data_IF_550668511134
#
_entry.id   IF_550668511134
#
_cell.length_a   1.000
_cell.length_b   1.000
_cell.length_c   1.000
_cell.angle_alpha   90.00
_cell.angle_beta   90.00
_cell.angle_gamma   90.00
#
_symmetry.space_group_name_H-M   'P 1'
#
loop_
_entity.id
_entity.type
_entity.pdbx_description
1 polymer ?
#
# COMPACT_ATOMS: atom_id res chain seq x y z
N UNK A 1 -19.33 -12.36 27.89
CA UNK A 1 -18.74 -13.18 27.44
C UNK A 1 -17.67 -12.77 26.15
N UNK A 2 -16.56 -13.11 26.99
CA UNK A 2 -15.12 -13.09 26.02
C UNK A 2 -15.25 -14.02 24.96
N UNK A 3 -14.53 -12.90 23.68
CA UNK A 3 -14.77 -13.43 22.40
C UNK A 3 -13.32 -14.48 22.80
N UNK A 4 -13.20 -15.61 22.16
CA UNK A 4 -12.25 -16.42 22.41
C UNK A 4 -11.13 -15.92 21.08
N UNK A 5 -10.09 -15.43 21.92
CA UNK A 5 -8.83 -14.96 20.87
C UNK A 5 -8.37 -15.68 19.60
N UNK A 6 -8.67 -15.55 18.54
CA UNK A 6 -8.11 -16.17 17.48
C UNK A 6 -7.07 -16.25 17.64
N UNK A 7 -6.02 -17.59 18.09
CA UNK A 7 -4.84 -17.63 18.41
C UNK A 7 -3.87 -17.57 16.58
N UNK A 8 -3.43 -16.52 16.09
CA UNK A 8 -2.89 -16.21 14.84
C UNK A 8 -2.01 -17.14 15.17
N UNK A 9 -1.20 -17.83 13.90
CA UNK A 9 -0.94 -18.95 13.73
C UNK A 9 0.87 -18.60 14.13
N UNK A 10 1.58 -19.01 14.89
CA UNK A 10 2.71 -18.49 15.46
C UNK A 10 4.15 -18.40 14.05
N UNK A 11 3.98 -16.96 14.10
CA UNK A 11 4.92 -16.69 12.73
C UNK A 11 4.23 -15.93 11.91
N UNK A 12 4.85 -15.05 10.96
CA UNK A 12 4.54 -14.36 9.96
C UNK A 12 4.13 -15.81 8.80
N UNK A 13 2.72 -15.75 8.41
CA UNK A 13 2.46 -16.58 7.25
C UNK A 13 2.32 -16.57 6.10
N UNK A 14 3.28 -17.01 5.53
CA UNK A 14 4.08 -17.21 3.98
C UNK A 14 3.02 -17.69 3.20
N UNK A 15 2.70 -16.86 2.08
CA UNK A 15 2.01 -17.31 0.75
C UNK A 15 0.48 -18.03 1.72
N UNK A 16 0.21 -17.47 2.51
CA UNK A 16 -1.29 -17.74 2.60
C UNK A 16 -2.11 -16.67 3.25
N UNK A 17 -3.26 -17.02 2.92
CA UNK A 17 -4.95 -16.34 3.12
C UNK A 17 -5.74 -16.76 4.16
N UNK A 18 -5.84 -15.63 5.02
CA UNK A 18 -6.60 -15.78 6.14
C UNK A 18 -7.28 -14.77 6.42
N UNK A 19 -8.17 -14.51 7.59
CA UNK A 19 -8.88 -13.63 7.89
C UNK A 19 -7.85 -13.04 9.21
N UNK A 20 -8.02 -11.64 9.12
CA UNK A 20 -7.30 -11.00 10.54
C UNK A 20 -8.63 -10.00 10.73
N UNK A 21 -8.58 -9.75 12.36
CA UNK A 21 -9.34 -9.01 12.86
C UNK A 21 -9.20 -7.51 12.78
N UNK A 22 -10.49 -6.73 11.91
CA UNK A 22 -10.30 -5.19 11.96
C UNK A 22 -11.51 -4.80 12.48
N UNK A 23 -11.60 -3.68 12.53
CA UNK A 23 -12.23 -2.45 13.49
C UNK A 23 -13.67 -2.94 13.87
N UNK A 24 -14.12 -2.87 12.61
CA UNK A 24 -15.38 -3.75 12.30
C UNK A 24 -15.88 -5.10 11.91
N UNK A 25 -15.06 -5.88 11.73
CA UNK A 25 -15.32 -7.66 11.13
C UNK A 25 -13.84 -7.71 10.71
N UNK A 26 -13.88 -8.97 10.09
CA UNK A 26 -12.46 -9.85 9.44
C UNK A 26 -12.12 -9.19 8.22
N UNK A 27 -10.85 -8.68 7.87
CA UNK A 27 -10.36 -8.93 7.02
C UNK A 27 -9.87 -9.76 5.75
N UNK A 28 -9.67 -9.93 4.81
CA UNK A 28 -9.25 -11.08 4.22
C UNK A 28 -8.41 -10.68 3.66
N UNK A 29 -6.84 -11.47 4.36
CA UNK A 29 -5.10 -10.88 3.97
C UNK A 29 -4.97 -12.01 3.15
N UNK A 30 -4.12 -11.52 2.57
CA UNK A 30 -2.49 -12.26 1.55
C UNK A 30 -1.57 -11.88 2.01
N UNK A 31 -0.80 -13.28 2.54
CA UNK A 31 0.90 -12.26 2.13
C UNK A 31 1.47 -13.26 1.62
N UNK A 32 2.69 -12.69 1.52
CA UNK A 32 3.74 -13.27 0.58
C UNK A 32 5.44 -13.06 1.27
N UNK A 33 6.26 -13.73 1.02
CA UNK A 33 7.29 -13.89 1.71
C UNK A 33 8.84 -13.73 0.43
N UNK A 34 9.36 -13.31 0.52
CA UNK A 34 10.50 -12.80 -0.61
C UNK A 34 11.15 -14.63 -0.53
N UNK A 35 11.99 -14.81 -1.59
CA UNK A 35 12.51 -16.34 -1.99
C UNK A 35 13.59 -16.42 -0.81
N UNK A 36 13.94 -17.76 -0.14
CA UNK A 36 15.04 -18.14 0.66
C UNK A 36 16.06 -17.31 0.40
N UNK A 37 16.70 -16.64 1.59
CA UNK A 37 18.42 -15.77 1.41
C UNK A 37 18.30 -14.84 1.33
N UNK A 38 16.91 -14.16 0.54
CA UNK A 38 17.26 -12.93 0.13
C UNK A 38 16.42 -12.02 0.93
N UNK A 39 15.52 -12.67 2.40
CA UNK A 39 14.68 -11.74 3.06
C UNK A 39 15.64 -10.60 3.76
N UNK A 40 15.14 -9.20 3.94
CA UNK A 40 15.22 -8.34 4.91
C UNK A 40 14.42 -7.82 5.56
N UNK A 41 15.19 -7.22 6.55
CA UNK A 41 14.37 -7.16 8.18
C UNK A 41 13.00 -5.91 7.78
N UNK A 42 12.52 -5.82 6.68
CA UNK A 42 11.13 -5.09 6.51
C UNK A 42 9.91 -5.58 5.73
N UNK A 43 8.75 -5.17 6.03
CA UNK A 43 7.22 -5.82 5.51
C UNK A 43 6.31 -4.92 4.96
N UNK A 44 5.73 -4.64 3.44
CA UNK A 44 5.15 -4.17 3.11
C UNK A 44 3.88 -4.12 3.05
N UNK A 45 3.19 -3.37 3.47
CA UNK A 45 1.38 -3.20 3.25
C UNK A 45 1.07 -2.48 2.02
N UNK A 46 -0.06 -3.00 1.34
CA UNK A 46 -0.21 -3.16 -0.04
C UNK A 46 -1.63 -2.63 0.13
N UNK A 47 -2.33 -1.24 -0.37
CA UNK A 47 -3.47 -1.08 -0.34
C UNK A 47 -4.21 -1.12 -1.68
N UNK A 48 -5.22 -1.95 -2.37
CA UNK A 48 -6.17 -1.58 -3.15
C UNK A 48 -6.65 -0.61 -3.34
N UNK A 49 -7.28 -0.09 -5.26
CA UNK A 49 -7.84 0.77 -5.28
C UNK A 49 -9.06 0.65 -4.87
N UNK A 50 -9.91 1.83 -5.15
CA UNK A 50 -11.43 2.05 -4.70
C UNK A 50 -12.31 1.21 -4.51
N UNK A 51 -13.07 0.70 -3.34
CA UNK A 51 -13.69 -1.02 -3.10
C UNK A 51 -15.07 -0.76 -4.18
N UNK A 52 -15.67 0.49 -4.49
CA UNK A 52 -16.78 0.54 -4.83
C UNK A 52 -16.52 0.35 -6.63
N UNK A 53 -15.42 0.82 -6.87
CA UNK A 53 -15.05 0.74 -8.44
C UNK A 53 -13.99 -0.82 -8.62
N UNK A 54 -14.45 -2.43 -8.08
CA UNK A 54 -14.07 -3.44 -8.22
C UNK A 54 -12.13 -3.35 -7.86
N UNK A 55 -12.43 -2.58 -6.65
CA UNK A 55 -10.70 -2.54 -6.17
C UNK A 55 -10.97 -3.87 -5.48
N UNK A 56 -9.72 -4.57 -5.46
CA UNK A 56 -9.12 -5.41 -4.73
C UNK A 56 -7.93 -6.08 -4.36
N UNK A 57 -7.72 -6.62 -3.05
CA UNK A 57 -5.92 -7.16 -3.43
C UNK A 57 -5.29 -8.00 -4.16
N UNK A 58 -5.76 -8.07 -5.17
CA UNK A 58 -6.19 -9.20 -6.74
C UNK A 58 -5.41 -8.20 -8.07
N UNK A 59 -6.00 -6.84 -7.93
CA UNK A 59 -5.62 -6.10 -8.99
C UNK A 59 -3.89 -6.20 -9.21
N UNK A 60 -3.90 -5.48 -10.49
CA UNK A 60 -2.83 -6.01 -10.98
C UNK A 60 -1.57 -5.36 -11.03
N UNK A 61 -1.59 -4.01 -10.38
CA UNK A 61 -1.16 -2.76 -9.94
C UNK A 61 -0.29 -3.21 -8.46
N UNK A 62 -1.21 -3.67 -7.82
CA UNK A 62 -1.36 -4.43 -6.02
C UNK A 62 -0.43 -5.38 -6.60
N UNK A 63 -0.81 -6.21 -7.11
CA UNK A 63 -0.14 -7.52 -7.72
C UNK A 63 1.43 -7.43 -8.15
N UNK A 64 1.77 -6.40 -8.97
CA UNK A 64 3.06 -5.68 -9.68
C UNK A 64 4.24 -5.47 -7.91
N UNK A 65 3.31 -4.32 -7.27
CA UNK A 65 3.68 -3.88 -6.23
C UNK A 65 4.44 -4.96 -5.56
N UNK A 66 3.71 -5.79 -4.75
CA UNK A 66 3.94 -7.28 -4.42
C UNK A 66 4.51 -7.49 -4.41
N UNK A 67 5.06 -8.28 -5.47
CA UNK A 67 6.11 -9.05 -6.24
C UNK A 67 7.66 -8.22 -6.66
N UNK A 68 7.55 -6.85 -6.84
CA UNK A 68 8.51 -6.14 -6.98
C UNK A 68 8.70 -5.81 -5.30
N UNK A 69 8.42 -5.79 -4.27
CA UNK A 69 9.05 -5.53 -3.10
C UNK A 69 9.41 -6.97 -3.01
N UNK A 70 8.86 -7.94 -3.30
CA UNK A 70 9.02 -9.50 -3.08
C UNK A 70 10.93 -9.16 -3.30
N UNK A 71 10.54 -9.15 -4.40
CA UNK A 71 12.16 -9.26 -5.28
C UNK A 71 13.17 -8.44 -4.73
N UNK A 72 12.86 -7.34 -3.82
CA UNK A 72 13.52 -6.54 -3.37
C UNK A 72 13.98 -7.03 -1.55
N UNK A 73 13.49 -7.86 -1.58
CA UNK A 73 13.62 -8.82 -0.17
C UNK A 73 12.54 -8.66 1.02
N UNK A 74 11.44 -7.90 0.64
CA UNK A 74 10.50 -7.94 1.33
C UNK A 74 9.50 -8.55 1.52
N UNK A 75 8.78 -8.90 2.95
CA UNK A 75 7.80 -9.67 3.25
C UNK A 75 6.58 -8.71 2.59
N UNK A 76 5.39 -9.13 2.20
CA UNK A 76 4.33 -8.41 1.77
C UNK A 76 2.97 -8.67 1.97
N UNK A 77 1.89 -7.77 2.77
CA UNK A 77 0.53 -7.68 2.87
C UNK A 77 -0.24 -7.10 2.13
N UNK A 78 -0.92 -7.72 1.62
CA UNK A 78 -2.24 -7.10 1.02
C UNK A 78 -3.10 -7.69 1.52
N UNK A 79 -4.34 -7.43 1.41
CA UNK A 79 -5.10 -7.36 2.04
C UNK A 79 -6.78 -6.18 1.38
N UNK A 80 -7.70 -7.08 1.53
CA UNK A 80 -9.49 -6.36 1.36
C UNK A 80 -10.04 -5.74 2.42
N UNK A 81 -10.19 -4.32 1.93
CA UNK A 81 -11.05 -3.41 3.09
C UNK A 81 -11.92 -3.55 3.46
N UNK A 82 -12.78 -3.22 4.18
CA UNK A 82 -14.12 -3.38 4.31
C UNK A 82 -15.24 -3.58 3.38
N UNK A 83 -16.37 -4.73 3.66
CA UNK A 83 -17.01 -4.80 2.49
C UNK A 83 -16.62 -5.31 0.88
N UNK A 84 -15.39 -5.55 0.88
CA UNK A 84 -14.77 -5.99 -0.32
C UNK A 84 -14.16 -7.82 -0.46
N UNK A 85 -14.42 -8.60 -1.36
CA UNK A 85 -14.24 -9.75 -1.35
C UNK A 85 -14.97 -10.74 0.09
N UNK A 86 -14.18 -11.16 0.72
CA UNK A 86 -14.56 -12.02 1.93
C UNK A 86 -14.40 -11.35 3.32
N UNK A 87 -13.45 -9.94 3.07
CA UNK A 87 -13.84 -8.73 3.97
C UNK A 87 -15.22 -8.48 4.41
N UNK A 88 -15.50 -8.43 6.24
CA UNK A 88 -16.54 -8.21 6.34
C UNK A 88 -16.86 -6.10 6.42
N UNK A 89 -18.42 -6.03 6.82
CA UNK A 89 -18.85 -4.83 6.69
C UNK A 89 -19.15 -3.76 5.65
N UNK A 90 -18.82 -2.61 5.72
CA UNK A 90 -18.98 -1.94 4.25
C UNK A 90 -18.38 -0.66 4.18
N UNK A 91 -18.04 0.06 2.71
CA UNK A 91 -17.12 1.07 2.30
C UNK A 91 -17.66 2.04 3.58
N UNK A 92 -16.68 2.40 4.27
CA UNK A 92 -16.29 3.53 5.24
C UNK A 92 -15.63 4.93 4.87
N UNK A 93 -16.04 5.45 3.41
CA UNK A 93 -16.14 7.08 3.57
C UNK A 93 -14.46 7.34 3.46
N UNK A 94 -13.90 6.59 2.89
CA UNK A 94 -12.39 6.52 2.82
C UNK A 94 -11.45 6.53 4.61
N UNK A 95 -12.59 6.56 5.44
CA UNK A 95 -12.02 7.16 6.86
C UNK A 95 -12.01 5.68 7.72
N UNK A 96 -12.50 5.01 7.27
CA UNK A 96 -12.97 3.06 7.33
C UNK A 96 -11.86 2.63 6.86
N UNK A 97 -11.57 2.52 5.93
CA UNK A 97 -10.62 1.85 5.40
C UNK A 97 -9.35 2.37 5.85
N UNK A 98 -8.77 3.56 6.17
CA UNK A 98 -8.09 3.91 7.08
C UNK A 98 -7.84 3.19 8.23
N UNK A 99 -8.78 2.99 8.94
CA UNK A 99 -8.49 2.69 10.12
C UNK A 99 -8.67 0.93 10.07
N UNK A 100 -8.95 0.29 8.75
CA UNK A 100 -8.61 -1.48 8.42
C UNK A 100 -7.14 -1.54 8.10
N UNK A 101 -6.56 -0.50 7.60
CA UNK A 101 -5.09 -0.40 7.34
C UNK A 101 -4.36 -0.37 8.52
N UNK A 102 -4.69 0.61 9.81
CA UNK A 102 -3.90 0.81 10.93
C UNK A 102 -4.02 -0.99 11.99
N UNK A 103 -5.06 -0.74 11.69
CA UNK A 103 -5.06 -2.70 12.28
C UNK A 103 -4.42 -3.98 11.81
N UNK A 104 -4.18 -3.65 10.15
CA UNK A 104 -3.43 -4.50 9.59
C UNK A 104 -1.58 -4.31 9.82
N UNK A 105 -1.43 -2.99 10.01
CA UNK A 105 0.05 -2.28 10.11
C UNK A 105 0.39 -2.83 12.10
N UNK A 106 -1.05 -2.58 12.99
CA UNK A 106 -0.65 -3.22 13.84
C UNK A 106 -0.71 -4.70 14.24
N UNK A 107 -1.13 -5.63 13.29
CA UNK A 107 -0.57 -7.25 13.17
C UNK A 107 0.46 -7.13 12.69
N UNK A 108 1.10 -6.35 11.60
CA UNK A 108 2.18 -6.69 11.09
C UNK A 108 3.30 -6.43 11.82
N UNK A 109 3.12 -5.19 13.05
CA UNK A 109 4.23 -5.04 13.80
C UNK A 109 4.41 -5.91 14.98
N UNK A 110 3.25 -6.90 15.56
CA UNK A 110 3.28 -7.88 16.35
C UNK A 110 4.48 -9.16 15.90
N UNK A 111 3.63 -9.21 14.69
CA UNK A 111 4.18 -10.54 13.92
C UNK A 111 5.62 -10.10 13.43
N UNK A 112 6.75 -9.21 13.55
CA UNK A 112 8.19 -8.71 12.85
C UNK A 112 8.28 -7.20 13.88
N UNK A 113 7.88 -7.52 14.79
CA UNK A 113 8.75 -6.58 15.43
C UNK A 113 9.56 -5.57 15.68
N UNK A 114 10.68 -6.08 14.65
CA UNK A 114 11.92 -5.79 14.18
C UNK A 114 12.55 -5.27 12.52
N UNK A 115 11.08 -5.40 11.93
CA UNK A 115 11.02 -5.03 10.35
C UNK A 115 11.06 -3.52 10.23
N UNK A 116 11.28 -2.81 9.13
CA UNK A 116 10.70 -1.83 8.58
C UNK A 116 9.32 -2.00 8.06
N UNK A 117 8.32 -1.42 8.47
CA UNK A 117 7.55 -1.08 7.89
C UNK A 117 7.40 -0.13 6.42
N UNK A 118 6.89 -0.43 5.74
CA UNK A 118 6.89 0.35 4.29
C UNK A 118 5.31 0.16 4.22
N UNK A 119 4.76 1.62 3.33
CA UNK A 119 3.60 1.31 2.83
C UNK A 119 3.17 1.90 1.64
N UNK A 120 2.45 1.19 0.66
CA UNK A 120 2.05 1.46 -0.43
C UNK A 120 0.24 1.27 -0.86
N UNK A 121 0.40 1.88 -1.94
CA UNK A 121 -1.16 1.74 -2.54
C UNK A 121 -1.05 2.42 -4.20
N UNK A 122 -2.29 1.92 -4.32
CA UNK A 122 -2.82 2.55 -5.78
C UNK A 122 -4.11 3.20 -5.37
N UNK A 123 -3.86 4.54 -6.49
CA UNK A 123 -5.32 5.11 -6.67
C UNK A 123 -5.82 5.93 -5.40
N UNK A 124 -6.87 5.02 -4.92
CA UNK A 124 -7.40 5.38 -3.73
C UNK A 124 -6.85 4.74 -2.44
N UNK A 125 -6.23 3.49 -2.74
CA UNK A 125 -5.38 2.80 -2.32
C UNK A 125 -4.09 4.08 -1.28
N UNK A 126 -3.66 4.36 -2.32
CA UNK A 126 -2.77 5.82 -2.09
C UNK A 126 -2.77 6.71 -1.24
N UNK A 127 -3.84 7.05 -0.99
CA UNK A 127 -4.80 8.13 -0.14
C UNK A 127 -4.53 7.15 1.43
N UNK A 128 -5.10 6.09 1.25
CA UNK A 128 -5.52 5.38 2.87
C UNK A 128 -3.72 5.15 3.36
N UNK A 129 -3.03 4.95 2.17
CA UNK A 129 -1.69 4.58 2.82
C UNK A 129 -0.68 5.69 3.25
N UNK A 130 -1.05 6.82 2.64
CA UNK A 130 -0.70 8.28 2.53
C UNK A 130 -1.25 8.91 4.18
N UNK A 131 -2.34 8.89 4.57
CA UNK A 131 -3.12 8.87 5.33
C UNK A 131 -2.66 8.28 6.94
N UNK A 132 -2.73 6.68 6.51
CA UNK A 132 -1.96 6.31 7.58
C UNK A 132 -0.72 6.26 7.97
N UNK A 133 0.19 6.96 7.08
CA UNK A 133 1.63 7.15 7.37
C UNK A 133 1.60 8.62 7.81
N UNK A 134 0.65 9.30 8.23
CA UNK A 134 0.48 10.91 9.28
C UNK A 134 0.65 9.73 10.78
N UNK A 135 -0.03 9.06 11.13
CA UNK A 135 -0.71 8.45 11.91
C UNK A 135 0.08 7.92 12.68
N UNK A 136 1.14 6.69 12.15
CA UNK A 136 2.12 5.46 12.27
C UNK A 136 3.53 5.89 11.61
N UNK A 137 4.42 5.72 12.41
CA UNK A 137 5.79 5.76 11.66
C UNK A 137 6.13 4.49 10.54
N UNK A 138 6.31 4.82 9.95
CA UNK A 138 6.65 4.20 8.68
C UNK A 138 8.05 4.40 8.02
N UNK A 139 9.23 3.50 6.91
CA UNK A 139 10.11 4.04 6.91
C UNK A 139 10.15 3.83 5.33
N UNK A 140 9.29 3.81 4.79
CA UNK A 140 8.88 4.31 3.37
C UNK A 140 7.54 4.47 3.01
N UNK A 141 6.60 5.20 2.10
CA UNK A 141 5.96 5.24 1.37
C UNK A 141 5.89 5.56 0.04
N UNK A 142 4.71 4.90 -0.73
CA UNK A 142 5.11 4.68 -2.26
C UNK A 142 3.65 4.68 -2.61
N UNK A 143 3.36 5.47 -3.66
CA UNK A 143 1.41 5.38 -3.65
C UNK A 143 1.47 5.51 -5.70
N UNK A 144 0.85 4.85 -6.20
CA UNK A 144 0.77 4.75 -7.74
C UNK A 144 -0.46 5.18 -8.13
N UNK A 145 -0.22 6.30 -9.10
CA UNK A 145 -1.20 7.10 -9.31
C UNK A 145 -2.49 7.26 -8.16
N UNK A 146 -1.95 8.30 -7.53
CA UNK A 146 -2.74 8.23 -6.03
C UNK A 146 -3.74 9.74 -6.89
N UNK A 147 -5.06 8.90 -6.32
CA UNK A 147 -6.69 10.12 -6.64
C UNK A 147 -6.67 11.59 -6.17
N UNK A 148 -5.63 12.13 -6.33
CA UNK A 148 -5.29 13.35 -5.78
C UNK A 148 -6.40 14.32 -5.81
N UNK A 149 -6.97 14.35 -7.17
CA UNK A 149 -8.12 14.95 -7.70
C UNK A 149 -9.69 14.65 -6.83
N UNK A 150 -9.68 13.52 -6.04
CA UNK A 150 -10.29 13.01 -5.28
C UNK A 150 -10.62 14.07 -4.12
N UNK A 151 -12.05 14.95 -3.50
CA UNK A 151 -12.01 15.54 -2.40
C UNK A 151 -11.59 14.96 -0.90
N UNK A 152 -11.28 13.87 -0.73
CA UNK A 152 -10.47 13.28 0.62
C UNK A 152 -9.41 13.44 0.30
N UNK A 153 -8.48 13.77 -0.80
CA UNK A 153 -7.44 13.70 -0.74
C UNK A 153 -6.51 15.07 -0.71
N UNK A 154 -7.37 16.53 -0.10
CA UNK A 154 -7.33 17.27 0.24
C UNK A 154 -6.93 17.53 1.28
N UNK A 155 -6.89 16.64 2.38
CA UNK A 155 -6.66 16.72 3.72
C UNK A 155 -5.01 16.46 4.17
N UNK A 156 -4.56 15.36 2.75
CA UNK A 156 -3.53 14.84 2.90
C UNK A 156 -2.10 15.77 3.11
N UNK A 157 -1.12 15.32 3.75
CA UNK A 157 0.05 16.44 4.31
C UNK A 157 1.31 14.70 3.93
N UNK A 158 2.33 15.64 3.48
CA UNK A 158 3.46 14.90 3.85
C UNK A 158 3.77 14.32 5.56
N UNK A 159 3.93 12.75 5.48
CA UNK A 159 4.43 12.62 6.81
C UNK A 159 5.60 12.99 6.61
N UNK A 160 6.46 13.93 7.93
CA UNK A 160 7.25 13.71 8.80
C UNK A 160 8.41 12.82 8.49
N UNK A 161 9.42 13.39 7.75
CA UNK A 161 10.83 12.23 8.14
C UNK A 161 10.37 10.65 7.10
N UNK A 162 9.08 11.00 6.67
CA UNK A 162 9.08 9.92 5.79
C UNK A 162 9.80 9.89 4.01
N UNK A 163 10.40 9.10 3.66
CA UNK A 163 10.60 9.32 2.08
C UNK A 163 9.42 8.88 1.59
N UNK A 164 9.04 9.66 0.49
CA UNK A 164 7.35 9.47 -0.66
C UNK A 164 8.31 9.30 -1.88
N UNK A 165 8.10 8.10 -2.58
CA UNK A 165 7.92 7.87 -3.85
C UNK A 165 6.52 8.01 -4.68
N UNK A 166 6.09 9.43 -5.25
CA UNK A 166 4.24 8.77 -6.35
C UNK A 166 5.38 8.36 -7.50
N UNK A 167 4.68 7.55 -8.17
CA UNK A 167 4.68 7.38 -9.74
C UNK A 167 3.38 7.02 -10.31
N UNK A 168 3.31 8.47 -11.68
CA UNK A 168 2.01 8.45 -12.10
C UNK A 168 2.17 8.39 -13.70
N UNK A 169 1.28 8.04 -14.37
CA UNK A 169 1.43 8.47 -15.53
C UNK A 169 0.85 9.27 -16.24
N UNK A 170 1.49 9.78 -17.54
CA UNK A 170 1.58 11.18 -17.73
C UNK A 170 0.40 11.34 -19.01
N UNK A 171 -0.72 9.95 -19.71
CA UNK A 171 -1.54 9.95 -20.31
C UNK A 171 -3.00 9.10 -19.38
N UNK A 172 -2.69 9.62 -17.80
CA UNK A 172 -3.61 8.89 -17.19
C UNK A 172 -5.13 9.83 -17.07
N UNK A 173 -5.92 9.55 -17.56
CA UNK A 173 -7.25 10.06 -17.42
C UNK A 173 -8.44 10.01 -16.48
N UNK A 174 -8.03 9.07 -15.56
CA UNK A 174 -8.87 9.27 -14.35
C UNK A 174 -8.03 10.22 -13.38
N UNK A 175 -6.95 10.41 -13.09
CA UNK A 175 -6.55 11.85 -12.18
C UNK A 175 -5.59 12.34 -13.36
N UNK A 176 -5.43 13.12 -13.94
CA UNK A 176 -5.00 14.15 -14.64
C UNK A 176 -3.69 14.54 -14.19
N UNK A 177 -2.37 14.34 -15.10
CA UNK A 177 -1.08 14.83 -15.02
C UNK A 177 -1.16 16.08 -14.40
N UNK A 178 -1.38 16.97 -14.80
CA UNK A 178 -1.73 18.60 -14.67
C UNK A 178 -1.83 18.65 -12.68
N UNK A 179 -3.02 17.74 -12.39
CA UNK A 179 -3.62 17.98 -11.01
C UNK A 179 -2.73 17.24 -10.10
N UNK A 180 -1.71 16.01 -10.71
CA UNK A 180 -1.02 15.57 -9.80
C UNK A 180 0.39 16.53 -9.32
N UNK A 181 1.22 17.48 -10.39
CA UNK A 181 2.24 18.24 -10.58
C UNK A 181 1.35 19.69 -9.50
N UNK A 182 0.27 19.91 -9.51
CA UNK A 182 -0.20 20.98 -8.50
C UNK A 182 -0.02 20.37 -7.19
N UNK A 183 -0.36 19.27 -6.97
CA UNK A 183 -0.65 18.31 -5.65
C UNK A 183 0.43 18.32 -5.63
N UNK A 184 1.59 17.94 -5.79
CA UNK A 184 3.11 17.58 -5.34
C UNK A 184 3.92 18.62 -5.08
N UNK A 185 3.64 19.99 -5.90
CA UNK A 185 4.13 21.29 -5.54
C UNK A 185 3.75 21.74 -3.91
N UNK A 186 2.46 21.30 -3.75
CA UNK A 186 2.01 21.95 -2.20
C UNK A 186 2.64 21.14 -1.24
N UNK A 187 2.75 20.24 -1.72
CA UNK A 187 3.76 18.74 -0.56
C UNK A 187 4.75 19.56 0.26
N UNK A 188 4.79 19.67 1.59
CA UNK A 188 6.14 19.95 2.42
C UNK A 188 6.44 18.60 3.35
N UNK A 189 7.13 18.70 3.15
CA UNK A 189 8.42 18.19 2.09
C UNK A 189 7.79 17.29 0.74
N UNK A 190 8.00 17.76 -0.49
CA UNK A 190 7.67 17.63 -1.87
C UNK A 190 7.99 16.06 -1.82
N UNK A 191 7.34 15.15 -2.01
CA UNK A 191 7.46 13.85 -2.47
C UNK A 191 8.29 13.46 -4.27
N UNK A 192 9.00 12.45 -3.58
CA UNK A 192 9.62 12.28 -5.28
C UNK A 192 9.29 11.84 -6.08
N UNK A 193 8.39 12.66 -7.03
CA UNK A 193 7.47 11.73 -8.51
C UNK A 193 8.37 11.79 -9.42
N UNK A 194 8.00 10.58 -10.34
CA UNK A 194 8.66 9.88 -11.04
C UNK A 194 7.18 9.74 -12.13
N UNK A 195 7.37 9.96 -13.51
CA UNK A 195 6.63 10.14 -14.46
C UNK A 195 6.98 8.65 -15.58
N UNK A 196 5.97 8.00 -15.71
CA UNK A 196 5.92 6.79 -17.00
C UNK A 196 4.76 7.44 -18.09
N UNK A 197 6.20 8.02 -19.15
CA UNK A 197 5.35 8.23 -20.60
C UNK A 197 4.26 7.51 -20.61
N UNK A 198 3.63 7.88 -21.37
CA UNK A 198 1.94 7.27 -21.88
C UNK A 198 1.71 6.07 -21.52
N UNK A 199 1.71 5.92 -20.15
CA UNK A 199 1.05 4.75 -19.32
C UNK A 199 -0.21 5.86 -18.63
N UNK A 200 -1.29 5.04 -18.90
CA UNK A 200 -2.61 5.26 -17.82
C UNK A 200 -2.57 4.84 -16.61
N UNK A 201 -3.74 5.01 -16.23
CA UNK A 201 -4.06 5.14 -14.47
C UNK A 201 -3.89 3.66 -14.15
N UNK A 202 -4.51 2.39 -15.25
CA UNK A 202 -4.06 1.03 -14.83
C UNK A 202 -2.69 0.27 -15.56
N UNK A 203 -1.97 0.94 -15.62
CA UNK A 203 -0.66 1.00 -16.26
C UNK A 203 -0.86 -0.57 -17.36
N UNK A 204 -1.93 -0.38 -17.70
CA UNK A 204 -1.89 -1.48 -19.22
C UNK A 204 -0.59 -1.54 -19.97
N UNK A 205 -0.08 -2.85 -20.36
CA UNK A 205 1.25 -2.83 -21.15
C UNK A 205 2.56 -2.14 -20.66
N UNK A 206 2.23 -1.61 -19.45
CA UNK A 206 3.12 -0.95 -18.70
C UNK A 206 3.41 -1.38 -17.36
N UNK A 207 3.48 -2.55 -16.96
CA UNK A 207 4.02 -2.87 -15.47
C UNK A 207 5.14 -3.05 -15.58
N UNK A 208 5.71 -3.61 -16.07
CA UNK A 208 6.96 -4.07 -16.09
C UNK A 208 8.10 -2.58 -15.97
N UNK A 209 7.58 -1.60 -16.70
CA UNK A 209 7.95 -0.72 -16.44
C UNK A 209 8.19 0.25 -15.07
N UNK A 210 6.60 0.18 -14.43
CA UNK A 210 5.86 0.47 -13.10
C UNK A 210 7.10 -0.58 -12.36
N UNK A 211 7.11 -1.65 -12.38
CA UNK A 211 8.16 -2.56 -11.67
C UNK A 211 9.59 -2.17 -11.53
N UNK A 212 10.20 -1.47 -12.75
CA UNK A 212 11.58 -1.27 -13.31
C UNK A 212 11.99 0.23 -12.08
N UNK A 213 10.64 0.89 -12.26
CA UNK A 213 10.86 2.29 -11.36
C UNK A 213 11.03 1.88 -10.37
N UNK A 214 9.82 1.47 -9.51
CA UNK A 214 10.03 0.82 -8.03
C UNK A 214 11.43 0.11 -7.76
N UNK A 215 11.85 -0.71 -8.36
CA UNK A 215 13.45 -1.17 -8.38
C UNK A 215 14.72 0.04 -8.15
N UNK A 216 14.28 0.59 -9.27
CA UNK A 216 15.38 1.49 -9.50
C UNK A 216 15.52 2.42 -8.40
N UNK A 217 14.49 2.97 -7.64
CA UNK A 217 14.62 4.08 -6.37
C UNK A 217 14.36 3.42 -5.49
N UNK A 218 13.90 2.39 -5.07
CA UNK A 218 13.91 1.77 -3.68
C UNK A 218 15.28 0.75 -3.50
N UNK A 219 15.83 -0.04 -4.44
CA UNK A 219 16.91 -1.09 -3.98
C UNK A 219 17.81 -0.56 -3.36
N UNK A 220 18.13 0.42 -2.89
CA UNK A 220 19.36 1.19 -1.80
C UNK A 220 18.72 1.60 -0.70
N UNK A 221 16.99 1.51 -0.86
CA UNK A 221 16.46 1.91 0.43
C UNK A 221 16.04 0.95 1.27
N UNK A 222 16.13 -0.71 0.76
CA UNK A 222 15.64 -1.82 1.44
C UNK A 222 16.87 -2.19 2.53
N UNK A 223 16.57 -2.45 3.88
CA UNK A 223 17.33 -2.21 4.70
C UNK A 223 18.56 -3.85 4.30
N UNK A 224 19.72 -4.06 4.51
CA UNK A 224 20.45 -4.69 4.28
C UNK A 224 19.97 -5.74 5.22
N UNK A 225 20.21 -6.86 4.63
CA UNK A 225 19.68 -8.67 5.45
C UNK A 225 20.68 -8.45 6.63
#
# INVERSE_FOLDING_TARGET
MSIPACESPAGFPCGSTFMLPGPIGMLETLTSCPAEGVAVPATAVICHPHPLYGGTLHNKVVHTMAKTFGELGLRTVRFNFRGVGASEGSFGDAEGEVEDLLAVLAWARRERPNDQLWLAGFSFGGYVAARAAQQQPVSQLVTIAPAVNMYYFKSVQSPPNVPWLVIHGDADDLVPFAAIQEWVKRMQPPPTLVILKEAEHFFHGRLQDLRHVIVSHLKDRAPRA
#
